data_IF_061367835170
#
_entry.id   IF_061367835170
#
_cell.length_a   1.000
_cell.length_b   1.000
_cell.length_c   1.000
_cell.angle_alpha   90.00
_cell.angle_beta   90.00
_cell.angle_gamma   90.00
#
_symmetry.space_group_name_H-M   'P 1'
#
loop_
_entity.id
_entity.type
_entity.pdbx_description
1 polymer ?
#
# COMPACT_ATOMS: atom_id res chain seq x y z
N UNK A 1 37.03 80.08 -4.75
CA UNK A 1 38.12 80.03 -5.23
C UNK A 1 39.15 79.20 -4.59
N UNK A 2 39.12 78.02 -5.67
CA UNK A 2 39.92 77.25 -6.64
C UNK A 2 41.17 76.96 -6.61
N UNK A 3 42.07 76.39 -6.84
CA UNK A 3 43.42 75.79 -7.25
C UNK A 3 43.74 74.74 -5.73
N UNK A 4 43.63 73.46 -5.82
CA UNK A 4 44.44 72.10 -6.90
C UNK A 4 45.43 71.92 -6.90
N UNK A 5 46.12 70.28 -7.18
CA UNK A 5 47.69 70.26 -7.76
C UNK A 5 48.03 69.92 -6.47
N UNK A 6 48.88 68.84 -5.95
CA UNK A 6 48.98 67.35 -6.60
C UNK A 6 48.51 66.38 -4.99
N UNK A 7 47.76 64.83 -5.31
CA UNK A 7 48.08 63.92 -6.59
C UNK A 7 46.76 63.21 -6.50
N UNK A 8 46.59 62.47 -8.05
CA UNK A 8 45.95 60.88 -7.36
C UNK A 8 46.58 59.71 -7.87
N UNK A 9 46.40 59.15 -7.10
CA UNK A 9 47.11 57.69 -7.25
C UNK A 9 46.89 56.67 -6.24
N UNK A 10 45.70 56.28 -6.48
CA UNK A 10 45.29 54.53 -6.08
C UNK A 10 44.05 54.29 -6.87
N UNK A 11 44.08 53.25 -7.29
CA UNK A 11 43.10 52.97 -8.68
C UNK A 11 41.99 52.15 -8.04
N UNK A 12 40.71 52.32 -8.44
CA UNK A 12 39.22 51.87 -8.59
C UNK A 12 39.50 50.46 -8.03
N UNK A 13 38.62 49.77 -7.03
CA UNK A 13 37.88 48.33 -6.78
C UNK A 13 36.51 48.48 -8.22
N UNK A 14 37.09 48.25 -9.18
CA UNK A 14 35.54 47.79 -9.89
C UNK A 14 35.95 46.09 -10.48
N UNK A 15 35.18 45.33 -9.25
CA UNK A 15 35.43 43.71 -10.19
C UNK A 15 34.90 43.62 -11.10
N UNK A 16 34.74 42.95 -12.03
CA UNK A 16 34.18 43.05 -13.74
C UNK A 16 32.91 42.11 -12.93
N UNK A 17 31.60 42.46 -12.89
CA UNK A 17 30.29 41.76 -12.96
C UNK A 17 30.22 41.81 -14.46
N UNK A 18 30.64 40.57 -15.12
CA UNK A 18 29.87 40.00 -16.52
C UNK A 18 28.73 40.30 -16.54
N UNK A 19 27.90 41.17 -17.77
CA UNK A 19 26.63 41.29 -17.87
C UNK A 19 26.12 39.66 -18.04
N UNK A 20 24.95 38.95 -17.04
CA UNK A 20 23.75 38.35 -17.84
C UNK A 20 23.44 38.29 -18.92
N UNK A 21 23.64 37.42 -19.77
CA UNK A 21 22.67 37.01 -20.87
C UNK A 21 21.23 37.16 -20.80
N UNK A 22 20.76 37.84 -20.91
CA UNK A 22 19.07 37.35 -21.03
C UNK A 22 19.56 36.70 -22.28
N UNK A 23 18.24 35.85 -21.89
CA UNK A 23 17.90 34.19 -22.80
C UNK A 23 16.96 35.24 -24.35
N UNK A 24 17.29 34.51 -25.42
CA UNK A 24 16.13 34.68 -26.32
C UNK A 24 14.97 33.57 -26.73
N UNK A 25 13.94 34.52 -27.01
CA UNK A 25 13.29 33.51 -27.80
C UNK A 25 14.26 32.33 -28.52
N UNK A 26 13.60 30.85 -28.19
CA UNK A 26 14.73 29.93 -28.81
C UNK A 26 15.76 29.39 -28.07
N UNK A 27 16.46 29.83 -27.41
CA UNK A 27 17.55 29.12 -26.41
C UNK A 27 17.00 28.22 -25.19
N UNK A 28 15.74 27.82 -25.18
CA UNK A 28 14.89 27.35 -24.44
C UNK A 28 14.43 25.96 -24.78
N UNK A 29 14.50 25.72 -26.36
CA UNK A 29 14.06 24.47 -27.45
C UNK A 29 15.82 23.73 -27.45
N UNK A 30 16.95 23.83 -27.30
CA UNK A 30 18.28 23.93 -27.23
C UNK A 30 19.14 23.41 -25.71
N UNK A 31 18.18 23.51 -24.87
CA UNK A 31 18.51 23.02 -23.53
C UNK A 31 19.45 23.63 -22.82
N UNK A 32 19.89 25.00 -23.49
CA UNK A 32 20.98 25.58 -22.75
C UNK A 32 20.81 26.60 -21.49
N UNK A 33 19.94 26.48 -21.39
CA UNK A 33 19.10 27.87 -20.04
C UNK A 33 18.15 26.92 -19.16
N UNK A 34 17.69 26.68 -17.97
CA UNK A 34 16.84 26.24 -17.18
C UNK A 34 16.04 27.29 -16.77
N UNK A 35 14.76 27.56 -16.53
CA UNK A 35 13.87 28.64 -16.32
C UNK A 35 13.60 27.55 -15.05
N UNK A 36 14.08 28.48 -13.74
CA UNK A 36 13.26 27.93 -12.24
C UNK A 36 12.10 28.28 -12.06
N UNK A 37 11.13 27.70 -13.21
CA UNK A 37 9.57 27.78 -12.63
C UNK A 37 9.23 27.34 -11.40
N UNK A 38 9.58 28.07 -9.98
CA UNK A 38 9.00 27.25 -8.79
C UNK A 38 6.98 26.57 -9.70
N UNK A 39 6.71 25.61 -9.64
CA UNK A 39 5.50 25.13 -9.91
C UNK A 39 4.79 25.40 -8.49
N UNK A 40 4.70 26.42 -8.03
CA UNK A 40 3.23 26.49 -7.39
C UNK A 40 2.38 25.22 -7.33
N UNK A 41 2.44 24.60 -6.08
CA UNK A 41 0.62 23.48 -6.03
C UNK A 41 -0.44 24.52 -6.26
N UNK A 42 -0.88 24.28 -7.27
CA UNK A 42 -2.59 24.48 -7.89
C UNK A 42 -3.12 23.60 -7.11
N UNK A 43 -4.18 24.46 -6.03
CA UNK A 43 -4.88 23.81 -5.58
C UNK A 43 -6.32 23.57 -6.69
N UNK A 44 -6.85 22.76 -7.27
CA UNK A 44 -7.55 22.30 -7.66
C UNK A 44 -8.80 22.07 -7.07
N UNK A 45 -10.17 22.45 -7.37
CA UNK A 45 -11.17 22.31 -6.62
C UNK A 45 -11.76 20.63 -6.80
N UNK A 46 -11.80 19.53 -6.46
CA UNK A 46 -12.25 18.18 -6.68
C UNK A 46 -13.49 18.63 -6.72
N UNK A 47 -14.43 18.81 -7.86
CA UNK A 47 -15.69 18.81 -7.98
C UNK A 47 -16.20 16.90 -7.48
N UNK A 48 -16.11 16.89 -6.64
CA UNK A 48 -16.36 15.44 -6.92
C UNK A 48 -18.42 15.02 -6.61
N UNK A 49 -18.51 15.20 -7.96
CA UNK A 49 -19.61 15.12 -8.57
C UNK A 49 -21.02 13.88 -7.57
N UNK A 50 -20.07 13.48 -6.65
CA UNK A 50 -21.18 12.26 -5.86
C UNK A 50 -22.41 12.95 -5.42
N UNK A 51 -23.27 12.43 -5.45
CA UNK A 51 -24.78 12.20 -4.66
C UNK A 51 -25.47 13.43 -4.69
N UNK A 52 -25.03 14.30 -5.66
CA UNK A 52 -26.13 15.31 -6.37
C UNK A 52 -27.67 14.88 -6.99
N UNK A 53 -27.32 14.01 -7.81
CA UNK A 53 -28.06 13.24 -8.84
C UNK A 53 -28.26 11.46 -8.75
N UNK A 54 -27.91 11.38 -7.93
CA UNK A 54 -28.30 9.85 -7.54
C UNK A 54 -28.64 9.55 -6.59
N UNK A 55 -29.63 8.56 -6.90
CA UNK A 55 -30.66 8.01 -5.88
C UNK A 55 -29.59 6.85 -5.16
N UNK A 56 -30.42 6.81 -3.90
CA UNK A 56 -29.79 5.84 -2.56
C UNK A 56 -29.00 4.18 -3.49
N UNK A 57 -30.28 3.86 -3.87
CA UNK A 57 -30.48 2.39 -4.61
C UNK A 57 -29.34 2.39 -5.73
N UNK A 58 -29.04 3.49 -6.50
CA UNK A 58 -27.99 3.63 -7.28
C UNK A 58 -26.32 3.73 -7.22
N UNK A 59 -26.34 4.53 -5.28
CA UNK A 59 -24.53 4.37 -5.50
C UNK A 59 -24.54 2.92 -5.28
N UNK A 60 -23.24 2.11 -5.75
CA UNK A 60 -22.66 1.02 -4.85
C UNK A 60 -21.35 1.39 -4.33
N UNK A 61 -21.25 2.02 -2.94
CA UNK A 61 -20.99 1.06 -1.92
C UNK A 61 -21.27 -0.41 -1.71
N UNK A 62 -21.20 -1.58 -0.75
CA UNK A 62 -21.66 -2.59 -0.59
C UNK A 62 -23.03 -2.20 -0.10
N UNK A 63 -24.08 -2.40 -0.55
CA UNK A 63 -25.23 -1.71 -0.60
C UNK A 63 -25.65 -2.88 0.50
N UNK A 64 -25.77 -2.55 1.67
CA UNK A 64 -26.14 -3.18 2.79
C UNK A 64 -27.47 -3.46 2.32
N UNK A 65 -27.55 -5.56 1.97
CA UNK A 65 -28.99 -6.16 1.76
C UNK A 65 -30.12 -5.67 2.68
N UNK A 66 -30.49 -4.87 2.39
CA UNK A 66 -32.10 -4.55 3.00
C UNK A 66 -32.37 -3.10 3.41
N UNK A 67 -31.24 -2.23 3.61
CA UNK A 67 -31.97 -0.61 3.91
C UNK A 67 -32.28 0.06 2.25
N UNK A 68 -33.74 0.47 2.80
CA UNK A 68 -34.03 0.99 1.49
C UNK A 68 -34.47 2.63 1.70
N UNK A 69 -33.57 2.85 2.76
CA UNK A 69 -33.70 4.60 2.96
C UNK A 69 -32.38 4.54 4.26
N UNK A 70 -31.62 5.34 4.21
CA UNK A 70 -31.18 5.96 5.15
C UNK A 70 -31.04 6.19 6.48
N UNK A 71 -32.11 6.69 6.94
CA UNK A 71 -32.96 6.52 8.44
C UNK A 71 -32.86 4.68 8.63
N UNK A 72 -32.98 4.20 7.87
CA UNK A 72 -33.14 2.29 8.17
C UNK A 72 -31.73 2.04 8.98
N UNK A 73 -30.80 2.42 8.80
CA UNK A 73 -29.11 1.73 8.68
C UNK A 73 -29.18 2.34 9.95
N UNK A 74 -29.45 3.56 10.53
CA UNK A 74 -29.03 3.94 11.63
C UNK A 74 -30.00 3.45 12.84
N UNK A 75 -31.50 3.33 12.29
CA UNK A 75 -32.35 2.67 13.39
C UNK A 75 -32.53 0.93 13.61
N UNK A 76 -31.62 0.24 12.20
CA UNK A 76 -31.24 -1.00 12.50
C UNK A 76 -29.78 -1.14 13.14
N UNK A 77 -30.11 -0.95 14.44
CA UNK A 77 -28.63 -1.60 14.97
C UNK A 77 -28.03 -2.97 15.28
N UNK A 78 -28.37 -3.31 14.08
CA UNK A 78 -27.85 -4.97 14.02
C UNK A 78 -26.38 -4.58 13.56
N UNK A 79 -25.60 -5.26 14.20
CA UNK A 79 -23.76 -4.72 14.05
C UNK A 79 -23.38 -5.67 12.76
N UNK A 80 -24.18 -6.49 12.40
CA UNK A 80 -23.45 -7.68 11.35
C UNK A 80 -24.73 -6.69 10.24
N UNK A 81 -26.06 -6.61 10.20
CA UNK A 81 -26.67 -6.08 8.58
C UNK A 81 -25.77 -5.97 7.52
N UNK A 82 -25.52 -6.61 6.40
CA UNK A 82 -24.59 -5.33 5.77
C UNK A 82 -23.66 -5.82 5.51
N UNK A 83 -22.78 -6.61 6.67
CA UNK A 83 -21.11 -6.75 6.78
C UNK A 83 -20.88 -7.35 5.64
N UNK A 84 -21.61 -8.64 5.45
CA UNK A 84 -21.12 -9.45 4.53
C UNK A 84 -21.36 -9.28 2.77
N UNK A 85 -21.12 -9.69 2.20
CA UNK A 85 -21.39 -9.45 0.56
C UNK A 85 -22.44 -10.35 0.12
N UNK A 86 -23.24 -10.03 -0.51
CA UNK A 86 -24.00 -10.70 -1.47
C UNK A 86 -24.33 -12.33 -1.37
N UNK A 87 -23.11 -13.39 -0.89
CA UNK A 87 -23.62 -14.38 -0.79
C UNK A 87 -22.93 -14.77 0.60
N UNK A 88 -23.44 -13.90 1.58
CA UNK A 88 -23.29 -14.22 2.98
C UNK A 88 -21.61 -14.47 3.22
N UNK A 89 -20.94 -13.98 2.38
CA UNK A 89 -19.52 -14.27 2.85
C UNK A 89 -18.81 -13.05 3.88
N UNK A 90 -18.10 -13.26 4.56
CA UNK A 90 -17.39 -12.01 4.96
C UNK A 90 -15.45 -11.80 4.56
N UNK A 91 -16.00 -10.81 3.44
CA UNK A 91 -14.97 -10.25 2.82
C UNK A 91 -13.21 -10.39 3.83
N UNK A 92 -13.67 -10.18 4.96
CA UNK A 92 -12.10 -10.25 5.92
C UNK A 92 -12.30 -11.14 6.36
N UNK A 93 -12.49 -12.60 5.98
CA UNK A 93 -12.54 -13.94 6.71
C UNK A 93 -12.64 -14.77 4.92
N UNK A 94 -12.14 -13.60 4.04
CA UNK A 94 -12.01 -14.47 2.94
C UNK A 94 -10.96 -15.00 1.87
N UNK A 95 -9.74 -14.19 2.20
CA UNK A 95 -8.84 -13.98 1.62
C UNK A 95 -7.79 -15.45 1.83
N UNK A 96 -6.93 -16.19 1.15
CA UNK A 96 -5.96 -16.77 1.65
C UNK A 96 -5.11 -17.09 2.91
N UNK A 97 -5.36 -18.18 3.92
CA UNK A 97 -4.84 -17.88 4.92
C UNK A 97 -3.17 -17.94 4.81
N UNK A 98 -2.21 -17.45 4.59
CA UNK A 98 -0.79 -17.75 4.21
C UNK A 98 -0.56 -17.56 5.90
N UNK A 99 -1.25 -17.51 6.81
CA UNK A 99 -0.11 -16.91 8.03
C UNK A 99 -0.29 -17.99 8.94
N UNK A 100 -1.17 -19.01 8.90
CA UNK A 100 -1.12 -20.62 8.89
C UNK A 100 0.31 -21.21 8.02
N UNK A 101 0.33 -20.78 7.04
CA UNK A 101 1.73 -21.35 6.36
C UNK A 101 2.84 -20.73 6.73
N UNK A 102 2.94 -19.50 7.09
CA UNK A 102 4.17 -18.87 7.55
C UNK A 102 4.38 -19.03 8.95
N UNK A 103 3.62 -19.31 9.90
CA UNK A 103 4.43 -20.13 11.54
C UNK A 103 4.50 -21.52 11.30
N UNK A 104 4.13 -22.33 10.16
CA UNK A 104 4.59 -23.71 9.93
C UNK A 104 5.92 -23.74 9.40
N UNK A 105 6.09 -22.60 8.38
CA UNK A 105 7.46 -22.84 7.71
C UNK A 105 8.33 -21.74 8.46
N UNK A 106 8.53 -20.97 9.05
CA UNK A 106 9.04 -19.66 9.68
C UNK A 106 10.34 -20.04 10.59
N UNK A 107 10.67 -21.50 10.37
CA UNK A 107 11.92 -22.47 11.01
C UNK A 107 12.74 -22.58 10.17
N UNK A 108 12.29 -23.66 8.56
CA UNK A 108 13.07 -23.66 8.04
C UNK A 108 13.83 -22.12 6.84
N UNK A 109 15.17 -22.19 6.64
CA UNK A 109 15.86 -21.13 6.09
C UNK A 109 15.60 -21.79 4.81
N UNK A 110 15.07 -22.35 4.10
CA UNK A 110 14.82 -22.43 2.46
C UNK A 110 13.13 -21.67 2.11
N UNK A 111 12.36 -21.45 3.22
CA UNK A 111 11.43 -21.34 2.89
C UNK A 111 10.95 -19.51 3.06
N UNK A 112 10.65 -19.14 1.72
CA UNK A 112 10.39 -17.52 2.07
C UNK A 112 9.23 -17.01 2.70
N UNK A 113 9.65 -15.77 3.49
CA UNK A 113 8.47 -15.05 4.74
C UNK A 113 7.63 -14.26 3.87
N UNK A 114 8.21 -14.02 2.68
CA UNK A 114 7.50 -12.91 1.81
C UNK A 114 7.10 -13.65 0.46
N UNK A 115 6.59 -13.04 -0.40
CA UNK A 115 5.41 -13.73 -1.60
C UNK A 115 5.19 -15.20 -1.46
N UNK A 116 4.32 -15.61 -0.49
CA UNK A 116 4.11 -17.06 0.26
C UNK A 116 2.99 -17.22 -0.73
N UNK A 117 3.05 -18.15 -1.90
CA UNK A 117 2.19 -18.39 -2.87
C UNK A 117 1.15 -19.21 -2.76
N UNK A 118 -0.29 -18.73 -3.29
CA UNK A 118 -1.40 -18.96 -2.93
C UNK A 118 -1.65 -20.85 -2.68
N UNK A 119 -2.30 -21.25 -1.77
CA UNK A 119 -2.36 -22.50 -1.63
C UNK A 119 -3.92 -22.84 -2.44
N UNK A 120 -3.04 -24.24 -3.33
CA UNK A 120 -4.46 -24.99 -4.28
C UNK A 120 -5.69 -25.02 -3.47
N UNK A 121 -5.51 -25.76 -2.51
CA UNK A 121 -6.82 -25.68 -1.28
C UNK A 121 -7.56 -24.67 -1.14
N UNK A 122 -7.12 -23.40 -1.24
CA UNK A 122 -7.84 -22.01 -1.21
C UNK A 122 -9.01 -22.18 -2.44
N UNK A 123 -8.60 -22.35 -3.29
CA UNK A 123 -9.14 -22.76 -4.61
C UNK A 123 -10.52 -23.51 -4.87
N UNK A 124 -10.04 -24.56 -3.56
CA UNK A 124 -11.65 -25.33 -3.59
C UNK A 124 -12.76 -24.74 -2.36
N UNK A 125 -12.29 -23.63 -1.96
CA UNK A 125 -13.35 -22.78 -1.06
C UNK A 125 -14.36 -21.82 -2.32
N UNK A 126 -15.03 -21.75 -1.05
CA UNK A 126 -15.72 -20.12 -2.07
C UNK A 126 -15.35 -19.13 -1.77
N UNK A 127 -14.70 -18.71 -2.84
CA UNK A 127 -13.64 -17.25 -2.90
C UNK A 127 -15.05 -16.48 -3.77
N UNK A 128 -14.91 -15.76 -2.86
CA UNK A 128 -15.99 -14.02 -3.09
C UNK A 128 -15.41 -13.17 -4.25
N UNK A 129 -16.37 -12.83 -5.33
CA UNK A 129 -15.85 -11.98 -6.42
C UNK A 129 -15.21 -10.76 -6.05
N UNK A 130 -15.80 -10.23 -5.14
CA UNK A 130 -14.95 -8.76 -4.52
C UNK A 130 -13.53 -9.12 -3.86
N UNK A 131 -13.38 -10.16 -3.28
CA UNK A 131 -11.96 -10.84 -3.05
C UNK A 131 -11.22 -11.32 -3.94
N UNK A 132 -11.80 -12.04 -5.06
CA UNK A 132 -10.84 -12.14 -6.40
C UNK A 132 -10.32 -10.87 -7.12
N UNK A 133 -11.54 -9.71 -7.01
CA UNK A 133 -11.00 -8.53 -7.88
C UNK A 133 -10.01 -8.06 -6.99
N UNK A 134 -9.95 -7.93 -5.97
CA UNK A 134 -9.08 -7.51 -5.05
C UNK A 134 -7.66 -7.83 -4.89
N UNK A 135 -7.41 -8.97 -4.66
CA UNK A 135 -6.29 -9.99 -4.90
C UNK A 135 -5.93 -9.99 -6.62
N UNK A 136 -6.31 -9.86 -7.21
CA UNK A 136 -5.69 -9.42 -8.52
C UNK A 136 -5.34 -8.54 -8.58
N UNK A 137 -6.18 -7.35 -8.26
CA UNK A 137 -5.69 -5.65 -8.01
C UNK A 137 -4.70 -5.34 -7.49
N UNK A 138 -4.46 -5.85 -6.10
CA UNK A 138 -3.16 -6.35 -5.43
C UNK A 138 -1.79 -6.54 -5.46
N UNK A 139 -2.00 -7.52 -6.78
CA UNK A 139 -0.83 -8.03 -7.87
C UNK A 139 -0.35 -7.38 -9.13
N UNK A 140 -1.25 -6.48 -9.43
CA UNK A 140 -1.50 -5.70 -10.53
C UNK A 140 -0.24 -4.45 -10.33
N UNK A 141 0.05 -3.52 -9.15
CA UNK A 141 1.14 -2.57 -8.83
C UNK A 141 1.45 -3.01 -7.74
N UNK A 142 2.83 -2.68 -7.87
CA UNK A 142 3.43 -2.62 -6.60
C UNK A 142 3.46 -1.76 -5.28
N UNK A 143 2.16 -2.23 -4.85
CA UNK A 143 2.02 -1.69 -3.50
C UNK A 143 2.72 -1.59 -2.17
N UNK A 144 3.21 -0.59 -1.35
CA UNK A 144 3.81 -0.60 -0.32
C UNK A 144 3.69 -0.47 0.56
N UNK A 145 2.32 0.48 0.83
CA UNK A 145 2.03 0.60 2.04
C UNK A 145 0.24 0.49 1.55
N UNK A 146 -0.68 -0.25 2.63
CA UNK A 146 -1.88 0.44 2.61
C UNK A 146 -3.13 0.39 3.81
N UNK A 147 -3.92 0.79 3.98
CA UNK A 147 -5.13 1.34 4.80
C UNK A 147 -6.59 0.16 4.48
N UNK A 148 -6.97 -0.74 4.83
CA UNK A 148 -8.09 -1.51 5.38
C UNK A 148 -8.85 -0.14 6.69
N UNK A 149 -10.11 0.52 5.84
CA UNK A 149 -11.32 1.15 6.32
C UNK A 149 -12.26 0.47 7.26
N UNK A 150 -12.54 0.47 8.45
CA UNK A 150 -13.48 -0.12 9.46
C UNK A 150 -14.28 0.47 10.56
N UNK A 151 -15.18 -0.35 10.88
CA UNK A 151 -15.87 0.69 11.85
C UNK A 151 -16.48 -0.55 12.83
N UNK A 152 -16.80 0.23 14.29
CA UNK A 152 -17.01 -0.71 15.32
C UNK A 152 -16.22 -0.73 16.42
N UNK A 153 -15.23 0.08 16.32
CA UNK A 153 -14.32 0.30 17.56
C UNK A 153 -13.31 1.71 17.12
N UNK A 154 -12.95 2.34 17.72
CA UNK A 154 -11.72 3.14 17.46
C UNK A 154 -10.02 3.01 17.96
N UNK A 155 -9.49 2.23 17.17
CA UNK A 155 -8.09 1.82 16.72
C UNK A 155 -7.34 1.52 15.84
N UNK A 156 -6.06 1.73 15.69
CA UNK A 156 -5.35 1.00 14.55
C UNK A 156 -4.91 -0.53 15.25
N UNK A 157 -5.38 -1.39 14.04
CA UNK A 157 -5.51 -2.83 13.93
C UNK A 157 -3.72 -3.20 13.13
N UNK A 158 -2.90 -4.18 13.86
CA UNK A 158 -1.93 -3.40 12.92
C UNK A 158 -1.33 -6.14 12.77
N UNK A 159 -0.98 -6.30 11.91
CA UNK A 159 -0.96 -7.63 11.71
C UNK A 159 0.18 -8.21 12.39
N UNK A 160 0.55 -9.74 13.08
CA UNK A 160 -0.74 -10.83 12.30
C UNK A 160 -2.11 -10.70 12.73
N UNK A 161 -2.78 -10.41 12.30
CA UNK A 161 -4.51 -10.81 12.52
C UNK A 161 -4.80 -12.03 12.98
N UNK A 162 -4.00 -13.36 12.66
CA UNK A 162 -4.43 -14.61 12.57
C UNK A 162 -3.07 -14.98 13.96
N UNK A 163 -4.09 -15.45 15.47
CA UNK A 163 -3.29 -15.91 16.28
C UNK A 163 -2.25 -17.17 16.12
N UNK A 164 -0.97 -17.40 16.25
CA UNK A 164 -0.27 -18.70 16.84
C UNK A 164 -0.47 -19.49 17.45
N UNK A 165 -1.81 -19.13 18.85
CA UNK A 165 -2.09 -20.41 19.71
C UNK A 165 -3.00 -21.30 19.12
N UNK A 166 -2.58 -22.53 19.49
CA UNK A 166 -2.93 -24.06 19.14
C UNK A 166 -4.43 -24.28 18.92
N UNK A 167 -5.29 -23.28 19.65
CA UNK A 167 -6.97 -23.11 19.60
C UNK A 167 -7.24 -21.85 18.99
N UNK A 168 -6.47 -21.05 18.49
CA UNK A 168 -6.88 -19.80 17.85
C UNK A 168 -7.54 -18.57 18.92
N UNK A 169 -7.09 -18.66 20.06
CA UNK A 169 -6.99 -17.70 21.15
C UNK A 169 -6.41 -16.27 20.85
N UNK A 170 -7.11 -15.41 21.42
CA UNK A 170 -6.07 -13.91 21.21
C UNK A 170 -4.41 -13.75 21.65
N UNK A 171 -3.58 -14.23 21.17
CA UNK A 171 -2.50 -14.20 21.65
C UNK A 171 -1.42 -13.19 20.47
N UNK A 172 -0.42 -12.18 21.33
CA UNK A 172 0.43 -11.50 20.63
C UNK A 172 1.49 -12.38 19.99
N UNK A 173 1.33 -11.95 18.32
CA UNK A 173 1.69 -12.21 16.89
C UNK A 173 2.32 -12.02 16.23
N UNK A 174 3.51 -11.31 16.43
CA UNK A 174 4.27 -9.93 15.82
C UNK A 174 5.03 -10.69 14.47
N UNK A 175 4.71 -9.42 13.51
CA UNK A 175 5.94 -9.88 11.94
C UNK A 175 6.96 -9.70 12.42
N UNK A 176 7.64 -10.06 11.41
CA UNK A 176 9.16 -10.06 10.87
C UNK A 176 9.26 -8.08 11.00
N UNK A 177 8.42 -7.25 10.67
CA UNK A 177 8.37 -6.03 10.74
C UNK A 177 7.58 -5.43 11.80
N UNK A 178 7.43 -6.14 12.78
CA UNK A 178 6.70 -5.74 14.38
C UNK A 178 7.00 -3.90 14.27
N UNK A 179 7.73 -3.12 14.63
CA UNK A 179 8.43 -2.10 15.03
C UNK A 179 8.15 -1.03 13.75
N UNK A 180 7.93 -1.33 12.51
CA UNK A 180 7.52 -0.84 11.09
C UNK A 180 5.89 -0.38 11.28
N UNK A 181 5.51 -1.77 11.63
CA UNK A 181 4.15 -1.69 12.02
C UNK A 181 3.39 -1.16 12.98
N UNK A 182 4.55 -0.72 13.57
CA UNK A 182 3.85 0.00 15.42
C UNK A 182 4.22 1.61 15.18
N UNK A 183 5.19 1.81 14.13
CA UNK A 183 5.15 3.02 13.87
C UNK A 183 4.29 3.51 12.56
N UNK A 184 3.95 2.60 11.48
CA UNK A 184 2.76 3.08 11.04
C UNK A 184 1.44 3.56 11.59
N UNK A 185 1.01 2.22 12.21
CA UNK A 185 0.00 2.48 13.12
C UNK A 185 0.36 3.70 13.95
N UNK A 186 0.84 4.58 14.68
CA UNK A 186 1.59 5.30 15.45
C UNK A 186 1.38 6.23 14.79
N UNK A 187 1.35 6.44 13.19
CA UNK A 187 1.74 7.82 12.41
C UNK A 187 0.12 7.87 11.85
N UNK A 188 -0.72 7.02 12.04
CA UNK A 188 -2.31 7.48 12.00
C UNK A 188 -2.70 7.62 13.44
N UNK A 189 -2.50 6.96 14.12
CA UNK A 189 -3.37 6.85 15.79
C UNK A 189 -2.93 8.76 16.57
N UNK A 190 -1.65 8.63 16.31
CA UNK A 190 -1.02 9.97 17.48
C UNK A 190 -1.73 11.07 16.19
N UNK A 191 -1.93 11.15 15.02
CA UNK A 191 -2.25 12.64 14.38
C UNK A 191 -4.03 12.26 14.05
N UNK A 192 -4.43 11.25 14.55
CA UNK A 192 -5.95 11.39 14.81
C UNK A 192 -6.64 11.68 15.90
N UNK A 193 -7.22 12.83 15.74
CA UNK A 193 -7.75 13.85 16.92
C UNK A 193 -7.94 13.13 18.45
N UNK A 194 -8.39 12.13 18.35
CA UNK A 194 -9.19 11.67 19.61
C UNK A 194 -8.23 9.86 20.12
N UNK A 195 -7.56 9.62 18.88
CA UNK A 195 -7.38 7.76 18.91
C UNK A 195 -6.42 7.66 19.84
N UNK A 196 -4.96 8.51 20.07
CA UNK A 196 -4.07 7.98 20.96
C UNK A 196 -4.07 8.80 22.32
N UNK A 197 -5.60 9.69 22.40
CA UNK A 197 -5.38 10.51 23.66
C UNK A 197 -6.04 9.43 25.02
N UNK A 198 -5.47 10.17 25.94
CA UNK A 198 -5.51 9.35 27.58
C UNK A 198 -6.69 9.18 27.66
N UNK A 199 -8.24 9.82 27.74
CA UNK A 199 -9.35 9.80 27.29
C UNK A 199 -9.87 8.49 27.69
N UNK A 200 -10.71 8.65 29.13
CA UNK A 200 -10.90 7.09 29.17
C UNK A 200 -12.75 6.85 28.94
N UNK A 201 -13.15 7.88 28.51
CA UNK A 201 -15.04 7.76 28.88
C UNK A 201 -15.65 7.63 27.32
N UNK A 202 -14.19 7.81 26.00
CA UNK A 202 -14.48 8.14 24.98
C UNK A 202 -14.89 6.64 24.36
N UNK A 203 -15.23 6.60 23.12
CA UNK A 203 -14.82 5.22 22.38
C UNK A 203 -13.41 4.90 21.89
N UNK A 204 -12.71 3.89 21.72
CA UNK A 204 -11.92 3.45 21.91
C UNK A 204 -10.58 3.12 23.27
N UNK A 205 -11.36 4.10 24.05
CA UNK A 205 -11.10 3.76 25.62
C UNK A 205 -10.20 2.46 26.33
N UNK A 206 -10.57 1.41 25.52
CA UNK A 206 -9.88 0.31 25.99
C UNK A 206 -8.41 0.62 25.62
N UNK A 207 -7.91 0.99 24.68
CA UNK A 207 -6.64 1.28 24.09
C UNK A 207 -6.04 2.36 24.50
N UNK A 208 -6.08 3.15 25.61
CA UNK A 208 -5.81 4.36 26.04
C UNK A 208 -3.90 3.96 26.14
N UNK A 209 -3.69 2.69 27.20
CA UNK A 209 -2.60 2.40 27.84
C UNK A 209 -1.77 2.11 26.77
N UNK A 210 -2.33 1.64 24.98
CA UNK A 210 -1.32 1.43 24.00
C UNK A 210 -1.26 2.71 23.36
N UNK A 211 -1.87 4.00 23.56
CA UNK A 211 -2.38 5.04 22.88
C UNK A 211 -3.21 4.78 21.56
N UNK A 212 -3.77 3.75 21.23
CA UNK A 212 -4.79 3.42 20.14
C UNK A 212 -4.52 2.87 18.83
N UNK A 213 -3.67 1.98 19.45
CA UNK A 213 -3.23 0.85 18.50
C UNK A 213 -3.26 -0.60 19.16
N UNK A 214 -3.13 -1.90 18.62
CA UNK A 214 -3.24 -2.87 18.75
C UNK A 214 -2.67 -3.85 17.43
N UNK A 215 -2.28 -5.07 18.23
CA UNK A 215 -2.19 -6.22 17.07
C UNK A 215 -3.09 -6.87 16.77
N UNK A 216 -3.24 -7.30 15.96
CA UNK A 216 -4.72 -8.16 15.60
C UNK A 216 -4.99 -9.12 16.39
N UNK A 217 -4.26 -10.41 15.92
CA UNK A 217 -4.59 -11.59 16.57
C UNK A 217 -4.22 -11.26 18.65
N UNK A 218 -3.72 -9.79 19.04
CA UNK A 218 -4.00 -9.57 20.32
C UNK A 218 -4.92 -9.44 21.02
N UNK A 219 -5.99 -8.56 19.65
CA UNK A 219 -7.27 -8.20 20.60
C UNK A 219 -8.26 -9.15 19.98
N UNK A 220 -8.42 -9.93 19.21
CA UNK A 220 -8.97 -10.93 18.72
C UNK A 220 -8.57 -11.83 17.17
N UNK A 221 -8.15 -13.30 17.42
CA UNK A 221 -7.81 -13.70 16.04
C UNK A 221 -8.57 -13.81 15.18
N UNK A 222 -8.08 -13.59 13.96
CA UNK A 222 -8.98 -15.12 12.55
C UNK A 222 -8.06 -15.34 11.69
N UNK A 223 -8.44 -15.82 10.93
CA UNK A 223 -7.64 -16.49 9.93
C UNK A 223 -8.34 -15.64 8.47
N UNK A 224 -7.92 -15.58 7.11
CA UNK A 224 -8.33 -15.21 6.07
C UNK A 224 -8.34 -13.31 6.06
N UNK A 225 -7.84 -12.61 6.93
CA UNK A 225 -8.00 -10.87 6.61
C UNK A 225 -7.21 -10.67 5.41
N UNK A 226 -7.06 -9.36 5.02
CA UNK A 226 -6.74 -8.94 3.89
C UNK A 226 -5.54 -8.01 4.34
N UNK A 227 -5.40 -8.37 5.32
CA UNK A 227 -3.98 -7.44 5.85
C UNK A 227 -2.90 -8.31 6.09
N UNK A 228 -3.22 -9.82 6.84
CA UNK A 228 -2.58 -10.16 6.68
C UNK A 228 -2.29 -10.96 5.29
N UNK A 229 -2.69 -10.83 4.21
CA UNK A 229 -2.58 -11.18 3.08
C UNK A 229 -1.87 -10.28 1.90
N UNK A 230 -2.08 -9.07 2.23
CA UNK A 230 -0.96 -7.98 1.50
C UNK A 230 0.55 -8.25 1.95
N UNK A 231 0.79 -8.55 3.11
CA UNK A 231 2.35 -8.80 4.00
C UNK A 231 2.10 -10.04 3.73
N UNK A 232 2.13 -10.83 3.75
CA UNK A 232 3.10 -12.32 3.27
C UNK A 232 2.50 -12.48 1.49
N UNK A 233 1.72 -12.22 1.00
CA UNK A 233 1.86 -12.19 -0.57
C UNK A 233 2.41 -11.32 -1.49
N UNK A 234 2.47 -9.86 -1.20
CA UNK A 234 3.13 -9.12 -2.08
C UNK A 234 3.74 -7.92 -1.08
N UNK A 235 4.65 -7.06 -1.38
CA UNK A 235 5.35 -6.08 -1.11
C UNK A 235 5.12 -5.09 0.03
N UNK A 236 3.23 -5.36 -0.33
CA UNK A 236 2.51 -4.30 0.38
C UNK A 236 2.72 -4.55 1.77
N UNK A 237 2.37 -3.02 3.03
CA UNK A 237 2.68 -3.52 4.08
C UNK A 237 0.90 -2.79 4.77
N UNK A 238 -0.08 -3.52 5.00
CA UNK A 238 -1.39 -3.01 5.38
C UNK A 238 -1.59 -2.74 6.71
N UNK A 239 -2.19 -1.96 7.25
CA UNK A 239 -3.00 -1.69 8.51
C UNK A 239 -4.57 -1.74 8.45
N UNK A 240 -4.89 -2.25 9.51
CA UNK A 240 -6.76 -1.90 9.61
C UNK A 240 -6.90 -0.37 10.39
N UNK A 241 -7.60 0.33 9.90
CA UNK A 241 -8.07 1.51 10.78
C UNK A 241 -9.60 1.55 11.14
N UNK A 242 -9.88 1.33 12.38
CA UNK A 242 -11.33 1.12 12.86
C UNK A 242 -11.63 2.96 13.65
N UNK A 243 -12.28 3.37 12.55
CA UNK A 243 -12.72 4.63 12.72
C UNK A 243 -13.45 5.35 13.64
N UNK A 244 -14.25 4.43 14.45
CA UNK A 244 -15.27 4.85 15.21
C UNK A 244 -16.12 3.36 15.85
N UNK A 245 -16.56 3.38 17.28
CA UNK A 245 -17.36 2.84 17.70
C UNK A 245 -19.11 2.73 16.96
N UNK A 246 -19.56 3.72 16.14
CA UNK A 246 -20.88 3.90 15.42
C UNK A 246 -20.29 3.18 14.24
N UNK A 247 -20.67 1.86 13.54
CA UNK A 247 -20.97 1.36 12.50
C UNK A 247 -21.37 2.37 10.96
N UNK A 248 -22.53 3.30 11.52
CA UNK A 248 -23.43 3.95 10.53
C UNK A 248 -23.84 4.89 10.92
N UNK A 249 -22.73 5.84 11.17
CA UNK A 249 -23.12 7.36 11.59
C UNK A 249 -24.28 8.05 11.38
N UNK A 250 -24.95 8.99 12.07
CA UNK A 250 -26.03 9.90 11.28
C UNK A 250 -25.09 10.74 10.59
N UNK A 251 -26.00 11.73 9.31
CA UNK A 251 -24.64 12.81 8.61
C UNK A 251 -24.39 13.58 9.12
N UNK A 252 -24.75 14.57 10.13
CA UNK A 252 -24.25 15.25 11.27
C UNK A 252 -23.28 15.12 11.70
N UNK A 253 -22.70 13.55 11.58
CA UNK A 253 -21.41 13.39 12.35
C UNK A 253 -20.12 12.89 11.23
N UNK A 254 -20.71 13.15 10.00
CA UNK A 254 -19.39 12.84 8.76
C UNK A 254 -18.58 13.98 8.88
N UNK A 255 -18.99 14.91 8.49
CA UNK A 255 -18.10 16.46 9.03
C UNK A 255 -17.08 16.32 10.11
N UNK A 256 -17.75 16.16 11.31
CA UNK A 256 -16.89 16.42 12.18
C UNK A 256 -15.84 14.46 12.28
N UNK A 257 -16.36 13.46 11.88
CA UNK A 257 -15.13 12.23 11.79
C UNK A 257 -14.50 12.43 10.42
N UNK A 258 -14.55 13.52 9.45
CA UNK A 258 -13.75 13.75 8.50
C UNK A 258 -12.46 14.74 9.06
N UNK A 259 -13.45 15.63 9.62
CA UNK A 259 -12.69 16.88 10.80
C UNK A 259 -11.34 15.83 11.49
N UNK A 260 -11.75 15.06 11.90
CA UNK A 260 -10.58 13.70 13.01
C UNK A 260 -9.97 13.10 12.40
N UNK A 261 -10.21 12.60 10.78
CA UNK A 261 -9.18 11.94 10.41
C UNK A 261 -8.71 12.23 9.09
N UNK A 262 -8.31 13.69 8.95
CA UNK A 262 -8.11 14.24 7.64
C UNK A 262 -6.53 14.39 7.81
N UNK A 263 -6.62 14.88 8.99
CA UNK A 263 -4.58 14.59 9.48
C UNK A 263 -4.23 13.42 9.44
N UNK A 264 -4.74 12.72 10.04
CA UNK A 264 -4.39 11.08 10.15
C UNK A 264 -4.29 10.14 8.70
N UNK A 265 -5.27 10.60 7.72
CA UNK A 265 -5.06 10.29 6.51
C UNK A 265 -3.77 10.52 5.29
N UNK A 266 -3.61 12.09 5.79
CA UNK A 266 -2.62 12.52 5.33
C UNK A 266 -1.44 12.30 5.88
N UNK A 267 -1.23 12.45 7.00
CA UNK A 267 0.24 11.78 7.66
C UNK A 267 1.01 10.45 7.25
N UNK A 268 -0.21 9.40 7.19
CA UNK A 268 -0.26 8.26 7.14
C UNK A 268 0.23 8.03 5.40
N UNK A 269 -0.69 8.66 4.50
CA UNK A 269 -0.33 8.74 2.85
C UNK A 269 1.21 9.27 2.76
N UNK A 270 1.30 10.54 3.70
CA UNK A 270 2.99 10.60 3.52
C UNK A 270 4.06 9.79 4.20
N UNK A 271 3.94 8.91 4.78
CA UNK A 271 4.68 7.92 5.47
C UNK A 271 5.34 6.69 4.51
N UNK A 272 5.07 6.71 3.33
CA UNK A 272 4.99 5.77 2.54
C UNK A 272 6.58 5.98 1.67
N UNK A 273 6.73 7.37 2.05
CA UNK A 273 8.22 7.95 1.79
C UNK A 273 9.20 8.23 3.36
N UNK A 274 9.08 6.89 3.70
CA UNK A 274 10.06 6.80 4.64
C UNK A 274 11.14 5.54 4.69
N UNK A 275 11.81 5.01 5.53
CA UNK A 275 12.94 4.03 4.84
C UNK A 275 13.87 4.48 3.88
N UNK A 276 13.90 3.65 2.94
CA UNK A 276 14.32 3.30 1.43
C UNK A 276 13.82 3.06 0.16
N UNK A 277 14.45 3.43 -1.13
CA UNK A 277 13.91 3.02 -2.40
C UNK A 277 15.02 3.10 -3.07
N UNK A 278 14.93 2.32 -4.01
CA UNK A 278 16.41 2.75 -5.01
C UNK A 278 15.73 1.62 -5.96
N UNK A 279 17.03 1.40 -7.36
CA UNK A 279 16.77 0.51 -8.48
C UNK A 279 17.66 -0.63 -8.01
N UNK A 280 17.82 -1.56 -8.38
CA UNK A 280 18.48 -2.96 -8.45
C UNK A 280 18.35 -3.18 -10.05
N UNK A 281 20.45 -2.86 -10.76
CA UNK A 281 20.40 -2.73 -11.98
C UNK A 281 21.50 -4.19 -12.49
N UNK A 282 21.67 -4.23 -13.78
CA UNK A 282 22.95 -4.78 -14.10
C UNK A 282 23.74 -3.52 -14.37
N UNK A 283 24.83 -4.20 -14.74
CA UNK A 283 26.17 -3.47 -15.31
C UNK A 283 26.15 -2.59 -16.62
N UNK A 284 24.79 -2.87 -17.75
CA UNK A 284 24.61 -2.39 -18.75
C UNK A 284 23.30 -1.19 -17.93
N UNK A 285 23.24 -1.31 -16.88
CA UNK A 285 21.84 -0.39 -16.32
C UNK A 285 20.92 -0.61 -16.85
N UNK A 286 20.29 -1.52 -17.10
CA UNK A 286 18.91 -2.18 -17.35
C UNK A 286 18.59 -2.88 -15.60
N UNK A 287 17.40 -2.41 -15.55
CA UNK A 287 16.76 -2.77 -14.12
C UNK A 287 16.41 -4.18 -14.33
N UNK A 288 16.68 -5.13 -13.28
CA UNK A 288 16.35 -6.19 -12.75
C UNK A 288 14.83 -6.41 -11.86
N UNK A 289 14.16 -6.79 -12.78
CA UNK A 289 12.82 -7.45 -12.32
C UNK A 289 13.13 -8.56 -11.38
N UNK A 290 11.92 -8.59 -10.19
CA UNK A 290 12.37 -9.79 -9.30
C UNK A 290 13.40 -9.98 -8.53
N UNK A 291 14.17 -8.99 -8.41
CA UNK A 291 15.49 -9.17 -7.64
C UNK A 291 14.94 -8.74 -6.06
N UNK A 292 15.55 -9.62 -5.10
CA UNK A 292 15.34 -9.41 -4.20
C UNK A 292 15.96 -8.82 -2.57
N UNK A 293 15.58 -7.79 -2.27
CA UNK A 293 16.46 -6.96 -1.09
C UNK A 293 15.91 -7.47 0.02
N UNK A 294 17.08 -7.91 0.61
CA UNK A 294 16.88 -8.79 2.06
C UNK A 294 17.56 -7.59 3.17
N UNK A 295 17.14 -7.58 4.45
CA UNK A 295 17.61 -6.78 5.49
C UNK A 295 17.84 -7.29 6.34
N UNK A 296 19.53 -7.29 7.01
CA UNK A 296 19.97 -8.86 7.69
C UNK A 296 19.18 -7.92 9.45
N UNK A 297 18.61 -9.06 9.48
CA UNK A 297 18.13 -9.68 10.99
C UNK A 297 16.55 -9.68 11.41
N UNK A 298 15.92 -9.23 10.14
CA UNK A 298 14.88 -9.10 9.29
C UNK A 298 14.50 -10.38 8.25
N UNK A 299 13.55 -11.08 8.67
CA UNK A 299 13.27 -12.45 7.78
C UNK A 299 12.01 -11.86 7.19
N UNK A 300 11.98 -10.89 6.47
CA UNK A 300 10.84 -10.35 5.51
C UNK A 300 11.86 -9.56 4.48
N UNK A 301 11.55 -10.55 3.07
CA UNK A 301 12.44 -9.53 2.05
C UNK A 301 11.41 -8.90 1.32
N UNK A 302 11.89 -7.94 0.01
CA UNK A 302 11.00 -7.38 -0.63
C UNK A 302 11.27 -7.85 -1.92
N UNK A 303 10.72 -7.54 -3.30
CA UNK A 303 11.36 -7.27 -4.09
C UNK A 303 11.12 -6.59 -5.46
N UNK A 304 11.87 -6.39 -6.47
CA UNK A 304 11.77 -5.08 -7.32
C UNK A 304 10.60 -5.64 -8.36
N UNK A 305 10.05 -4.53 -8.84
CA UNK A 305 9.24 -4.09 -10.20
C UNK A 305 9.85 -4.49 -11.22
N UNK A 306 8.78 -4.21 -12.17
CA UNK A 306 9.45 -4.33 -13.61
C UNK A 306 10.74 -3.72 -14.27
N UNK A 307 10.59 -2.09 -13.41
CA UNK A 307 11.77 -1.34 -14.53
C UNK A 307 13.06 -1.52 -13.13
N UNK A 308 12.85 -2.76 -12.17
CA UNK A 308 13.80 -2.92 -11.06
C UNK A 308 14.04 -2.20 -9.98
N UNK A 309 13.01 -1.25 -9.68
CA UNK A 309 12.47 -0.14 -8.70
C UNK A 309 11.50 -0.82 -7.34
N UNK A 310 12.44 -0.75 -5.75
CA UNK A 310 11.94 -1.55 -5.05
C UNK A 310 11.32 -0.04 -3.97
N UNK A 311 11.34 -0.99 -2.75
CA UNK A 311 10.93 0.23 -1.47
C UNK A 311 10.76 -0.50 -0.40
N UNK A 312 11.52 -0.38 0.54
CA UNK A 312 11.31 -0.53 1.89
C UNK A 312 11.34 0.39 2.84
N UNK A 313 10.22 -0.11 4.14
CA UNK A 313 9.70 0.79 4.96
C UNK A 313 10.76 0.40 6.34
N UNK A 314 11.36 0.82 6.77
CA UNK A 314 12.32 1.05 8.06
C UNK A 314 12.23 2.06 8.95
N UNK A 315 12.48 2.00 10.02
CA UNK A 315 12.55 2.95 11.12
C UNK A 315 13.85 3.23 10.91
N UNK A 316 14.70 4.54 11.49
CA UNK A 316 15.60 5.18 11.82
C UNK A 316 16.70 3.99 12.65
N UNK A 317 18.02 3.91 11.72
CA UNK A 317 18.81 3.43 12.18
C UNK A 317 20.06 2.64 11.31
N UNK A 318 21.31 1.89 11.85
CA UNK A 318 22.23 1.11 11.04
C UNK A 318 20.98 -0.49 10.52
N UNK A 319 21.17 -0.06 9.12
CA UNK A 319 20.78 -1.30 8.53
C UNK A 319 21.85 -1.97 7.08
N UNK A 320 21.92 -3.16 7.42
CA UNK A 320 22.54 -4.07 6.21
C UNK A 320 21.68 -4.52 5.36
N UNK A 321 21.83 -3.74 4.09
CA UNK A 321 20.80 -4.56 3.24
C UNK A 321 21.54 -5.38 1.98
N UNK A 322 20.91 -6.22 1.21
CA UNK A 322 21.84 -6.93 0.68
C UNK A 322 20.55 -7.35 -0.73
N UNK A 323 20.75 -6.92 -1.82
CA UNK A 323 20.78 -7.22 -3.26
C UNK A 323 20.94 -8.48 -3.77
N UNK A 324 20.01 -9.40 -4.43
CA UNK A 324 20.44 -10.63 -4.96
C UNK A 324 19.07 -10.95 -6.15
N UNK A 325 19.69 -11.40 -7.18
CA UNK A 325 18.72 -12.32 -8.44
C UNK A 325 19.16 -13.27 -9.25
N UNK A 326 18.43 -14.30 -9.72
CA UNK A 326 19.17 -15.17 -9.92
C UNK A 326 19.59 -15.02 -11.16
N UNK A 327 20.60 -15.97 -11.41
CA UNK A 327 21.74 -15.37 -12.41
C UNK A 327 22.75 -14.29 -11.88
N UNK A 328 23.13 -13.70 -10.57
CA UNK A 328 23.62 -12.90 -10.62
C UNK A 328 24.17 -12.61 -9.13
N UNK A 329 25.25 -11.79 -9.30
CA UNK A 329 26.30 -11.65 -8.11
C UNK A 329 25.26 -10.98 -6.40
N UNK A 330 25.83 -11.46 -5.73
CA UNK A 330 25.07 -10.50 -4.47
C UNK A 330 25.99 -9.58 -4.04
N UNK A 331 25.32 -8.54 -3.76
CA UNK A 331 25.88 -7.45 -3.54
C UNK A 331 25.24 -6.80 -2.08
N UNK A 332 25.93 -6.60 -0.87
CA UNK A 332 25.32 -6.04 0.37
C UNK A 332 26.02 -4.49 0.56
N UNK A 333 25.28 -3.41 1.27
CA UNK A 333 25.53 -1.92 1.76
C UNK A 333 25.11 -1.75 2.78
N UNK A 334 25.67 -1.35 3.99
CA UNK A 334 25.50 -0.55 4.61
C UNK A 334 24.90 0.79 4.80
N UNK A 335 23.65 1.23 5.33
CA UNK A 335 23.25 1.81 5.18
C UNK A 335 22.88 2.62 6.94
N UNK A 336 22.67 4.16 7.18
CA UNK A 336 22.11 4.87 8.10
C UNK A 336 20.94 5.40 7.94
N UNK A 337 20.09 5.59 8.58
CA UNK A 337 18.72 6.26 8.17
C UNK A 337 18.49 7.16 9.56
N UNK A 338 18.74 8.24 9.73
CA UNK A 338 18.62 9.53 10.43
C UNK A 338 16.80 9.06 11.04
N UNK A 339 16.71 9.67 12.10
CA UNK A 339 15.47 9.88 12.94
C UNK A 339 14.45 11.00 12.19
N UNK A 340 15.18 12.19 11.57
CA UNK A 340 14.16 12.72 10.51
C UNK A 340 14.40 12.65 9.55
N UNK A 341 13.64 11.70 8.75
CA UNK A 341 13.67 11.65 7.55
C UNK A 341 12.01 12.46 6.86
N UNK A 342 12.06 13.81 5.98
CA UNK A 342 11.60 14.21 5.18
C UNK A 342 11.07 13.40 3.77
N UNK A 343 12.31 12.24 3.47
CA UNK A 343 12.18 11.19 1.98
C UNK A 343 12.81 10.50 2.21
N UNK A 344 12.29 9.06 1.42
CA UNK A 344 13.14 8.03 1.38
C UNK A 344 14.60 8.18 0.93
N UNK A 345 15.31 7.12 1.81
CA UNK A 345 16.84 7.16 1.29
C UNK A 345 16.93 6.65 -0.10
N UNK A 346 17.76 6.94 -0.68
CA UNK A 346 18.24 6.21 -2.43
C UNK A 346 19.23 5.42 -1.85
N UNK A 347 19.27 4.17 -2.57
CA UNK A 347 19.93 2.97 -1.90
C UNK A 347 19.74 2.41 -3.46
N UNK A 348 20.66 2.36 -4.53
CA UNK A 348 20.70 1.63 -5.95
C UNK A 348 21.73 0.16 -5.58
N UNK A 349 21.15 -0.73 -6.66
CA UNK A 349 22.39 -1.75 -6.62
C UNK A 349 22.55 -1.91 -7.87
N UNK A 350 23.75 -2.32 -8.11
CA UNK A 350 24.33 -2.73 -9.40
C UNK A 350 25.17 -4.53 -9.08
N UNK A 351 24.22 -5.25 -9.89
CA UNK A 351 24.77 -6.51 -9.66
C UNK A 351 25.26 -7.14 -11.57
N UNK A 352 26.00 -8.18 -11.04
CA UNK A 352 27.06 -8.46 -12.16
C UNK A 352 26.65 -9.91 -12.49
N UNK A 353 26.47 -10.17 -13.58
CA UNK A 353 25.69 -11.82 -14.25
C UNK A 353 27.09 -12.67 -14.14
N UNK A 354 26.38 -14.11 -13.35
CA UNK A 354 27.18 -14.88 -12.62
C UNK A 354 26.86 -15.85 -13.30
N UNK A 355 27.10 -17.39 -13.75
CA UNK A 355 27.17 -18.54 -14.41
C UNK A 355 25.56 -19.22 -12.98
N UNK A 356 24.61 -19.43 -13.66
CA UNK A 356 23.87 -20.29 -12.40
C UNK A 356 23.89 -21.33 -12.37
N UNK A 357 25.07 -21.78 -11.12
CA UNK A 357 24.92 -22.95 -10.77
C UNK A 357 23.48 -23.63 -10.47
N UNK A 358 23.33 -25.02 -10.63
CA UNK A 358 22.10 -25.32 -10.79
C UNK A 358 21.94 -25.88 -9.10
N UNK A 359 21.09 -25.36 -8.66
CA UNK A 359 20.59 -25.38 -7.24
C UNK A 359 19.65 -26.40 -7.22
N UNK A 360 19.93 -27.27 -6.48
CA UNK A 360 19.19 -28.19 -6.05
C UNK A 360 18.12 -28.23 -5.04
N UNK A 361 17.90 -26.74 -4.79
CA UNK A 361 16.32 -26.81 -3.57
C UNK A 361 15.65 -25.70 -4.79
N UNK A 362 16.22 -25.14 -6.06
CA UNK A 362 15.27 -25.40 -6.96
C UNK A 362 14.32 -25.76 -8.12
N UNK A 363 14.85 -27.78 -7.51
CA UNK A 363 13.69 -28.75 -8.11
C UNK A 363 13.02 -29.23 -6.71
N UNK A 364 13.19 -28.73 -5.70
CA UNK A 364 12.84 -28.99 -4.54
C UNK A 364 11.49 -28.10 -4.15
N UNK A 365 11.90 -26.88 -4.50
CA UNK A 365 11.34 -25.64 -4.04
C UNK A 365 10.94 -24.50 -4.79
N UNK A 366 10.65 -24.78 -5.87
CA UNK A 366 10.33 -23.70 -6.91
C UNK A 366 9.62 -22.57 -6.71
N UNK A 367 10.80 -21.81 -6.31
CA UNK A 367 10.26 -20.37 -5.31
C UNK A 367 9.81 -19.25 -6.08
N UNK A 368 9.85 -18.92 -7.33
CA UNK A 368 9.02 -17.92 -7.94
C UNK A 368 8.19 -18.28 -9.26
N UNK A 369 8.33 -19.76 -9.36
CA UNK A 369 7.12 -19.88 -10.66
C UNK A 369 6.06 -20.07 -9.78
N UNK A 370 6.14 -20.46 -8.87
CA UNK A 370 4.56 -20.91 -7.62
C UNK A 370 3.83 -19.60 -7.43
N UNK A 371 4.34 -18.59 -7.20
CA UNK A 371 4.21 -17.53 -6.72
C UNK A 371 3.34 -16.76 -8.30
N UNK A 372 3.80 -16.85 -9.33
CA UNK A 372 3.44 -15.94 -10.49
C UNK A 372 1.97 -16.63 -11.04
N UNK A 373 2.05 -18.21 -10.43
CA UNK A 373 0.86 -18.43 -10.74
C UNK A 373 -0.55 -18.12 -9.64
N UNK A 374 -1.21 -17.53 -10.15
CA UNK A 374 -2.06 -17.09 -9.40
C UNK A 374 -3.43 -17.94 -8.69
N UNK A 375 -4.45 -18.01 -10.13
CA UNK A 375 -5.28 -18.87 -10.02
C UNK A 375 -5.30 -19.90 -11.29
N UNK A 376 -4.65 -21.29 -10.60
CA UNK A 376 -4.46 -22.27 -11.74
C UNK A 376 -5.56 -23.03 -12.22
N UNK A 377 -6.68 -23.07 -12.03
CA UNK A 377 -7.75 -23.43 -12.17
C UNK A 377 -8.63 -22.96 -12.91
N UNK A 378 -8.89 -21.28 -12.69
CA UNK A 378 -9.80 -20.79 -14.01
C UNK A 378 -10.73 -20.92 -13.24
N UNK A 379 -11.37 -20.91 -12.12
CA UNK A 379 -12.33 -21.52 -11.60
C UNK A 379 -13.19 -20.15 -11.81
N UNK A 380 -12.83 -18.76 -11.82
CA UNK A 380 -13.49 -17.57 -11.53
C UNK A 380 -14.60 -17.34 -13.07
N UNK A 381 -13.92 -17.72 -13.56
CA UNK A 381 -14.48 -17.67 -15.12
C UNK A 381 -15.49 -18.85 -15.62
N UNK A 382 -15.08 -20.27 -14.78
CA UNK A 382 -16.37 -21.28 -15.14
C UNK A 382 -17.54 -20.73 -14.02
N UNK A 383 -17.57 -19.89 -13.22
CA UNK A 383 -18.63 -19.60 -12.27
C UNK A 383 -19.01 -18.44 -13.07
N UNK A 384 -18.66 -17.30 -13.40
CA UNK A 384 -19.11 -16.29 -14.52
C UNK A 384 -19.51 -16.67 -15.60
N UNK A 385 -19.13 -17.75 -16.34
CA UNK A 385 -20.12 -18.11 -17.52
C UNK A 385 -21.20 -18.37 -17.07
N UNK A 386 -22.16 -18.12 -17.59
CA UNK A 386 -23.77 -18.86 -17.31
C UNK A 386 -23.89 -20.23 -17.74
N UNK A 387 -24.85 -21.32 -17.34
CA UNK A 387 -24.52 -22.35 -18.19
C UNK A 387 -25.80 -21.72 -19.52
N UNK A 388 -25.45 -22.04 -20.82
CA UNK A 388 -25.94 -22.14 -22.12
C UNK A 388 -27.04 -22.69 -21.88
N UNK A 389 -28.14 -22.07 -21.47
CA UNK A 389 -29.37 -22.13 -21.88
C UNK A 389 -29.66 -21.69 -23.48
N UNK A 390 -30.18 -22.24 -24.15
CA UNK A 390 -30.46 -21.77 -25.58
C UNK A 390 -31.16 -20.29 -25.47
N UNK A 391 -30.92 -19.60 -25.92
CA UNK A 391 -31.56 -18.48 -26.95
C UNK A 391 -31.90 -17.23 -25.69
N UNK A 392 -30.94 -16.14 -25.65
CA UNK A 392 -31.81 -14.87 -25.39
C UNK A 392 -30.31 -14.07 -25.93
N UNK A 393 -30.35 -13.12 -27.01
CA UNK A 393 -29.30 -12.15 -27.02
C UNK A 393 -29.56 -10.64 -26.73
N UNK A 394 -28.48 -11.29 -25.42
CA UNK A 394 -28.74 -9.89 -23.86
C UNK A 394 -27.65 -8.93 -24.74
N UNK A 395 -27.63 -8.04 -24.76
CA UNK A 395 -26.50 -7.12 -24.96
C UNK A 395 -25.88 -6.98 -23.74
N UNK A 396 -24.09 -7.12 -23.51
CA UNK A 396 -23.57 -6.86 -22.78
C UNK A 396 -23.10 -5.32 -22.23
N UNK A 397 -24.14 -5.08 -21.62
CA UNK A 397 -23.58 -3.62 -21.60
C UNK A 397 -22.91 -3.45 -20.33
N UNK A 398 -22.19 -2.79 -20.23
CA UNK A 398 -20.66 -3.07 -19.70
C UNK A 398 -21.10 -2.42 -18.15
N UNK A 399 -20.55 -2.96 -16.83
CA UNK A 399 -21.20 -2.53 -15.39
C UNK A 399 -21.54 -0.73 -15.38
N UNK A 400 -22.00 -0.02 -14.96
CA UNK A 400 -21.90 1.12 -14.97
C UNK A 400 -20.43 2.03 -14.34
N UNK A 401 -19.84 1.15 -13.13
CA UNK A 401 -18.76 1.62 -12.68
C UNK A 401 -17.49 1.86 -14.06
N UNK A 402 -17.73 1.17 -14.89
CA UNK A 402 -17.00 0.99 -16.57
C UNK A 402 -16.59 2.81 -16.63
N UNK A 403 -17.81 3.76 -16.74
CA UNK A 403 -17.25 4.85 -17.24
C UNK A 403 -16.57 5.68 -16.26
N UNK A 404 -16.72 5.21 -14.70
CA UNK A 404 -15.96 5.97 -13.91
C UNK A 404 -13.65 6.11 -13.98
N UNK A 405 -13.86 4.73 -14.67
CA UNK A 405 -12.25 4.63 -15.40
C UNK A 405 -12.01 5.13 -16.52
N UNK A 406 -13.22 5.35 -17.55
CA UNK A 406 -12.71 5.93 -18.70
C UNK A 406 -13.02 7.78 -19.07
N UNK A 407 -13.64 8.28 -18.19
CA UNK A 407 -14.15 9.46 -18.50
C UNK A 407 -12.80 10.65 -17.66
N UNK A 408 -12.40 9.92 -16.58
CA UNK A 408 -11.39 10.94 -15.93
C UNK A 408 -9.98 11.66 -16.64
N UNK A 409 -9.79 11.36 -17.93
CA UNK A 409 -8.72 12.02 -18.78
C UNK A 409 -7.64 11.09 -19.03
N UNK A 410 -7.13 10.24 -17.56
CA UNK A 410 -6.30 9.15 -17.98
C UNK A 410 -6.46 7.99 -18.48
N UNK A 411 -5.39 7.63 -19.68
CA UNK A 411 -6.26 6.18 -20.20
C UNK A 411 -6.77 5.69 -19.70
N UNK A 412 -8.10 4.59 -19.89
CA UNK A 412 -9.13 3.79 -19.44
C UNK A 412 -7.98 2.59 -19.17
N UNK A 413 -7.93 2.27 -17.67
CA UNK A 413 -6.98 1.05 -17.57
C UNK A 413 -7.09 -0.13 -18.20
N UNK A 414 -6.49 -0.43 -19.61
CA UNK A 414 -6.64 -1.80 -20.43
C UNK A 414 -6.07 -3.13 -19.75
N UNK A 415 -5.83 -2.81 -18.08
CA UNK A 415 -5.50 -4.12 -17.36
C UNK A 415 -6.63 -4.79 -16.62
N UNK A 416 -8.05 -4.25 -16.77
CA UNK A 416 -9.28 -4.20 -16.44
C UNK A 416 -9.79 -5.34 -17.46
N UNK A 417 -9.61 -5.09 -18.75
CA UNK A 417 -10.06 -5.62 -20.16
C UNK A 417 -8.75 -6.82 -20.58
N UNK A 418 -7.93 -7.25 -20.09
CA UNK A 418 -7.12 -8.15 -21.22
C UNK A 418 -7.56 -9.71 -20.10
N UNK A 419 -8.50 -10.04 -21.10
CA UNK A 419 -8.45 -11.91 -21.49
C UNK A 419 -7.36 -11.64 -22.70
N UNK A 420 -6.35 -12.41 -22.25
CA UNK A 420 -5.58 -13.53 -23.19
C UNK A 420 -5.29 -14.87 -22.42
#
# INVERSE_FOLDING_TARGET
MRLELLALSLLLTSCCCVPQRRCHPGDEFLGMCSSTQEETPTCTEMNLGYCNDMEYTRTIFPNILGHRSRLEGHLLNGWTNGRTNAQNLDLNRNFPDLTSVFYRNRRSRHYRSDHIPIPDSYWFSKVAPETYAVMKWIRSLPFVQSASLHGGELVISYPFDFSKHPHEEKMFSPTPDEQVFKQLARTYADAHATMSNNDTDRCGASFYRNRGIINGALWYSFAGGMSDFNYLHTNCMEITVELGCDKFPSEAELYPEWKRNKEALLSFLESVHRGIKGVVKDLDGNGIKGATVSVRGIRRDVTTAEDGDYWRLLNPGTHILTATAKGFSKVSKRVYLPHNMNKAGLVDFVLEKVPVEPDINDHLFPTTDTWDRFDPYNQFERYSSPDVAEGDVEREEKPWWWNYFSQSGISPPNWLLRNV
#
